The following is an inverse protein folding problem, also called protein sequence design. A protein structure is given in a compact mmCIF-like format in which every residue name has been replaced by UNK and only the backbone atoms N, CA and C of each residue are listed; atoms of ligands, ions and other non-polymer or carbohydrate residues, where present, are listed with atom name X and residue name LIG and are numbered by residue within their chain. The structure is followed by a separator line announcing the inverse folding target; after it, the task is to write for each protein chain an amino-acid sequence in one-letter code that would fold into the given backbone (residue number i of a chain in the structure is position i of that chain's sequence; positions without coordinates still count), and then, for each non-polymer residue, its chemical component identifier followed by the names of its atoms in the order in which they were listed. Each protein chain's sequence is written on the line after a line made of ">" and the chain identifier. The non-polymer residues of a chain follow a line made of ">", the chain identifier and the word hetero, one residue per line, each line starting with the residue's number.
data_IF_727152502299
#
_entry.id   IF_727152502299
#
_cell.length_a   1.000
_cell.length_b   1.000
_cell.length_c   1.000
_cell.angle_alpha   90.00
_cell.angle_beta   90.00
_cell.angle_gamma   90.00
#
_symmetry.space_group_name_H-M   'P 1'
#
loop_
_entity.id
_entity.type
_entity.pdbx_description
1 polymer ?
#
# COMPACT_ATOMS: atom_id res chain seq x y z
N UNK A 1 -5.56 20.99 -0.02
CA UNK A 1 -5.45 19.95 -0.84
C UNK A 1 -6.26 18.92 -0.38
N UNK A 2 -7.41 18.35 -1.06
CA UNK A 2 -8.18 17.21 -0.59
C UNK A 2 -7.42 15.99 -0.89
N UNK A 3 -7.16 14.83 -0.08
CA UNK A 3 -6.41 13.75 0.20
C UNK A 3 -7.14 12.66 0.28
N UNK A 4 -6.62 11.53 0.02
CA UNK A 4 -7.51 10.18 0.58
C UNK A 4 -5.75 9.55 0.62
N UNK A 5 -5.81 8.55 1.95
CA UNK A 5 -5.04 7.30 1.89
C UNK A 5 -4.89 5.80 1.73
N UNK A 6 -4.38 5.66 0.71
CA UNK A 6 -4.21 4.29 -0.01
C UNK A 6 -3.58 3.02 0.53
N UNK A 7 -5.10 2.78 1.05
CA UNK A 7 -4.37 1.22 2.08
C UNK A 7 -3.91 0.07 1.24
N UNK A 8 -3.01 -0.23 0.64
CA UNK A 8 -3.23 -1.38 -0.27
C UNK A 8 -2.28 -2.39 -0.37
N UNK A 9 -3.31 -3.28 -0.07
CA UNK A 9 -2.98 -5.02 0.07
C UNK A 9 -2.84 -5.60 1.15
N UNK A 10 -2.73 -4.43 2.31
CA UNK A 10 -2.74 -5.19 4.09
C UNK A 10 -3.95 -5.77 4.51
N UNK A 11 -3.27 -7.47 4.13
CA UNK A 11 -4.24 -8.49 3.73
C UNK A 11 -3.65 -9.97 4.24
N UNK A 12 -4.25 -10.95 4.96
CA UNK A 12 -4.08 -11.76 5.49
C UNK A 12 -3.17 -12.73 4.50
N UNK A 13 -3.54 -12.79 3.55
CA UNK A 13 -2.90 -13.50 2.47
C UNK A 13 -1.07 -13.64 2.02
N UNK A 14 -0.78 -12.41 2.62
CA UNK A 14 0.71 -12.66 2.85
C UNK A 14 1.46 -13.27 4.36
N UNK A 15 0.85 -13.64 5.00
CA UNK A 15 1.43 -14.49 6.12
C UNK A 15 1.11 -15.86 5.52
N UNK A 16 0.26 -16.02 4.55
CA UNK A 16 0.29 -17.68 4.04
C UNK A 16 1.45 -17.85 3.39
N UNK A 17 2.40 -17.12 3.01
CA UNK A 17 3.45 -17.01 2.25
C UNK A 17 4.82 -16.88 2.79
N UNK A 18 6.00 -18.17 2.53
CA UNK A 18 7.05 -18.39 3.23
C UNK A 18 8.18 -17.14 3.45
N UNK A 19 7.89 -16.07 2.64
CA UNK A 19 8.96 -14.93 2.94
C UNK A 19 8.12 -14.15 3.78
N UNK A 20 6.95 -14.79 4.99
CA UNK A 20 6.80 -13.51 5.85
C UNK A 20 7.40 -13.41 6.83
N UNK A 21 7.69 -11.78 7.58
CA UNK A 21 8.24 -11.65 8.43
C UNK A 21 7.66 -11.12 9.39
N UNK A 22 7.39 -11.72 10.31
CA UNK A 22 6.39 -11.35 11.68
C UNK A 22 7.22 -9.85 12.76
N UNK A 23 8.49 -9.85 12.49
CA UNK A 23 9.22 -8.88 13.00
C UNK A 23 9.04 -7.58 12.36
N UNK A 24 9.07 -7.53 10.92
CA UNK A 24 8.54 -6.87 9.91
C UNK A 24 7.43 -6.17 10.00
N UNK A 25 6.63 -7.49 10.11
CA UNK A 25 5.17 -6.60 10.17
C UNK A 25 4.59 -5.98 11.18
N UNK A 26 5.44 -6.26 12.52
CA UNK A 26 5.19 -5.48 13.86
C UNK A 26 5.59 -4.27 14.03
N UNK A 27 6.88 -4.16 12.92
CA UNK A 27 7.02 -2.65 13.40
C UNK A 27 6.32 -1.96 11.81
N UNK A 28 5.58 -2.66 10.88
CA UNK A 28 5.04 -2.06 9.78
C UNK A 28 3.57 -1.23 10.47
N UNK A 29 2.85 -2.49 10.81
CA UNK A 29 1.77 -2.47 11.67
C UNK A 29 1.87 -1.23 12.63
N UNK A 30 2.60 -0.46 13.40
CA UNK A 30 2.57 0.74 14.15
C UNK A 30 2.60 1.64 13.58
N UNK A 31 3.36 2.05 12.44
CA UNK A 31 3.64 2.96 11.47
C UNK A 31 2.25 2.81 10.54
N UNK A 32 1.56 2.24 10.11
CA UNK A 32 0.10 1.76 9.17
C UNK A 32 -1.11 2.14 10.20
N UNK A 33 -1.01 1.60 11.83
CA UNK A 33 -2.50 2.18 12.25
C UNK A 33 -2.11 3.62 12.75
N UNK A 34 -0.95 4.21 13.42
CA UNK A 34 -0.59 6.05 13.19
C UNK A 34 -1.11 6.32 11.94
N UNK A 35 -1.09 5.82 10.83
CA UNK A 35 -1.82 6.62 9.64
C UNK A 35 -2.77 6.47 9.54
N UNK A 36 -3.74 5.54 10.07
CA UNK A 36 -5.25 5.01 10.23
C UNK A 36 -5.68 6.01 11.44
N UNK A 37 -5.10 5.91 12.07
CA UNK A 37 -5.64 6.97 13.33
C UNK A 37 -5.75 8.29 13.05
N UNK A 38 -4.41 8.88 12.52
CA UNK A 38 -4.66 10.19 11.72
C UNK A 38 -5.33 10.50 10.71
N UNK A 39 -5.60 9.71 9.87
CA UNK A 39 -6.61 10.13 8.66
C UNK A 39 -7.72 9.94 9.70
N UNK A 40 -8.09 9.25 10.16
CA UNK A 40 -9.67 9.13 10.89
C UNK A 40 -10.08 10.02 11.82
N UNK A 41 -9.07 10.73 12.12
CA UNK A 41 -9.29 11.86 13.32
C UNK A 41 -9.70 13.01 12.89
N UNK A 42 -8.68 13.12 11.18
CA UNK A 42 -8.53 14.29 10.37
C UNK A 42 -10.11 14.14 9.70
N UNK A 43 -10.48 13.44 8.95
CA UNK A 43 -11.69 12.89 8.52
C UNK A 43 -11.00 13.13 6.82
N UNK A 44 -9.71 12.28 7.08
CA UNK A 44 -9.24 11.74 5.29
C UNK A 44 -9.82 10.49 4.71
N UNK A 45 -10.64 10.66 4.00
CA UNK A 45 -11.03 8.98 3.32
C UNK A 45 -10.07 8.02 3.44
N UNK A 46 -10.18 6.92 3.61
CA UNK A 46 -9.52 6.13 3.27
C UNK A 46 -10.01 4.69 2.26
N UNK A 47 -9.07 4.26 1.31
CA UNK A 47 -9.30 3.52 0.58
C UNK A 47 -8.65 2.30 0.90
N UNK A 48 -9.63 1.28 0.67
CA UNK A 48 -9.12 -0.39 1.36
C UNK A 48 -8.90 -0.80 -0.11
N UNK A 49 -7.59 -1.39 -0.65
CA UNK A 49 -7.32 -1.80 -1.54
C UNK A 49 -6.80 -3.74 -1.66
N UNK A 50 -7.28 -4.61 -1.60
CA UNK A 50 -6.93 -5.89 -1.51
C UNK A 50 -6.64 -6.40 -2.99
N UNK A 51 -5.86 -7.27 -2.87
CA UNK A 51 -5.16 -8.06 -4.17
C UNK A 51 -5.65 -9.40 -4.41
N UNK A 52 -6.26 -9.90 -5.53
CA UNK A 52 -6.70 -11.18 -5.84
C UNK A 52 -5.56 -11.62 -7.23
N UNK A 53 -5.39 -12.84 -7.19
CA UNK A 53 -4.23 -13.30 -8.61
C UNK A 53 -4.04 -14.89 -8.50
N UNK A 54 -4.52 -15.58 -9.89
CA UNK A 54 -4.31 -16.64 -9.75
C UNK A 54 -4.91 -17.48 -9.95
N UNK A 55 -5.14 -19.00 -9.89
CA UNK A 55 -5.97 -19.51 -9.84
C UNK A 55 -7.13 -20.11 -8.77
N UNK A 56 -8.20 -20.51 -8.58
CA UNK A 56 -9.29 -20.66 -7.27
C UNK A 56 -8.77 -22.13 -6.88
N UNK A 57 -7.80 -21.86 -5.99
CA UNK A 57 -7.69 -23.11 -5.76
C UNK A 57 -7.00 -23.15 -4.30
N UNK A 58 -7.27 -24.13 -3.54
CA UNK A 58 -7.23 -24.42 -2.01
C UNK A 58 -6.23 -23.40 -1.51
N UNK A 59 -4.86 -23.79 -2.01
CA UNK A 59 -3.55 -23.48 -1.78
C UNK A 59 -3.42 -21.73 -2.17
N UNK A 60 -4.13 -21.15 -2.70
CA UNK A 60 -4.03 -20.00 -3.30
C UNK A 60 -4.56 -18.73 -2.24
N UNK A 61 -3.60 -18.31 -1.39
CA UNK A 61 -4.08 -17.34 -0.46
C UNK A 61 -4.59 -16.44 -1.21
N UNK A 62 -4.10 -15.73 -2.46
CA UNK A 62 -4.78 -14.79 -3.03
C UNK A 62 -5.95 -15.23 -4.07
N UNK A 63 -6.37 -16.52 -4.14
CA UNK A 63 -7.77 -16.56 -5.29
C UNK A 63 -8.38 -15.18 -4.79
N UNK A 64 -9.68 -15.28 -5.82
CA UNK A 64 -10.84 -14.37 -5.64
C UNK A 64 -11.67 -15.23 -4.41
N UNK A 65 -12.30 -14.87 -3.79
CA UNK A 65 -13.17 -15.58 -2.63
C UNK A 65 -12.12 -16.34 -1.68
N UNK A 66 -10.73 -16.48 -1.76
CA UNK A 66 -10.16 -17.09 -0.57
C UNK A 66 -10.29 -16.13 0.74
N UNK A 67 -10.16 -17.22 1.86
CA UNK A 67 -10.52 -16.44 3.33
C UNK A 67 -9.73 -15.43 3.70
N UNK A 68 -8.54 -15.65 3.21
CA UNK A 68 -6.82 -14.76 3.20
C UNK A 68 -7.30 -13.29 2.71
N UNK A 69 -8.58 -13.43 1.87
CA UNK A 69 -8.47 -11.96 1.18
C UNK A 69 -9.33 -11.01 2.31
N UNK A 70 -8.49 -10.50 3.03
CA UNK A 70 -9.14 -9.79 4.58
C UNK A 70 -8.08 -9.39 4.82
N UNK A 71 -8.33 -7.66 5.68
CA UNK A 71 -7.44 -6.87 6.44
C UNK A 71 -6.33 -8.05 7.48
N UNK A 72 -5.08 -7.64 7.38
CA UNK A 72 -4.24 -8.37 8.17
C UNK A 72 -4.99 -8.23 9.55
N UNK A 73 -3.95 -9.21 10.58
CA UNK A 73 -4.30 -9.60 11.79
C UNK A 73 -3.40 -8.52 12.14
N UNK A 74 -4.43 -7.77 13.50
CA UNK A 74 -3.16 -6.56 13.92
C UNK A 74 -3.67 -4.74 12.96
N UNK A 75 -4.20 -4.98 12.02
CA UNK A 75 -4.26 -3.78 11.68
C UNK A 75 -5.85 -2.88 12.25
N UNK A 76 -5.07 -1.52 12.72
CA UNK A 76 -6.65 -0.61 13.13
C UNK A 76 -8.01 -1.34 12.49
N UNK A 77 -8.80 -1.01 12.64
CA UNK A 77 -10.01 -1.22 12.27
C UNK A 77 -10.84 0.47 11.72
N UNK A 78 -10.90 0.84 10.45
CA UNK A 78 -11.12 2.03 9.88
C UNK A 78 -12.63 1.86 8.85
N UNK A 79 -13.87 2.32 8.78
CA UNK A 79 -14.59 2.42 7.74
C UNK A 79 -13.82 2.94 6.39
N UNK A 80 -14.06 2.14 5.54
CA UNK A 80 -13.43 2.73 3.65
C UNK A 80 -14.17 3.42 3.33
N UNK A 81 -13.85 4.84 2.60
CA UNK A 81 -14.38 5.17 2.15
C UNK A 81 -14.51 4.36 0.55
N UNK A 82 -13.76 3.69 0.45
CA UNK A 82 -13.89 2.80 -0.80
C UNK A 82 -13.52 1.79 -0.72
N UNK A 83 -13.96 0.07 -0.74
CA UNK A 83 -13.43 -0.87 -1.03
C UNK A 83 -12.75 -1.67 -2.55
N UNK A 84 -11.55 -1.56 -3.15
CA UNK A 84 -11.63 -2.03 -4.79
C UNK A 84 -10.48 -3.34 -4.33
N UNK A 85 -11.16 -4.06 -5.50
CA UNK A 85 -9.92 -6.21 -5.43
C UNK A 85 -9.56 -5.90 -6.66
N UNK A 86 -8.18 -5.68 -6.77
CA UNK A 86 -7.37 -5.32 -7.78
C UNK A 86 -6.39 -6.60 -8.24
N UNK A 87 -5.98 -6.97 -9.54
CA UNK A 87 -5.49 -8.10 -10.12
C UNK A 87 -4.33 -7.46 -11.07
N UNK A 88 -4.10 -6.70 -10.90
CA UNK A 88 -2.77 -6.21 -10.96
C UNK A 88 -1.95 -5.47 -10.32
N UNK A 89 -0.75 -4.92 -10.48
CA UNK A 89 0.28 -4.09 -9.13
C UNK A 89 -0.38 -2.67 -8.92
N UNK A 90 -0.60 -2.06 -9.44
CA UNK A 90 -1.47 -0.79 -9.89
C UNK A 90 -2.94 -1.04 -9.27
N UNK A 91 -3.19 -0.51 -8.11
CA UNK A 91 -4.10 0.14 -7.84
C UNK A 91 -5.51 0.80 -8.31
N UNK A 92 -4.88 1.20 -9.70
CA UNK A 92 -5.72 2.24 -10.56
C UNK A 92 -6.14 0.92 -11.87
N UNK A 93 -5.39 0.08 -11.89
CA UNK A 93 -5.51 -0.67 -13.18
C UNK A 93 -6.76 -1.79 -12.96
N UNK A 94 -7.71 -1.49 -13.84
CA UNK A 94 -8.85 -2.17 -13.61
C UNK A 94 -9.78 -1.94 -12.60
N UNK A 95 -9.82 -1.33 -12.03
CA UNK A 95 -10.64 -0.60 -10.54
C UNK A 95 -11.40 0.40 -10.97
N UNK A 96 -12.35 0.97 -9.61
CA UNK A 96 -12.99 1.98 -9.79
C UNK A 96 -12.08 3.59 -9.33
N UNK A 97 -10.95 2.89 -8.41
CA UNK A 97 -10.35 3.92 -7.68
C UNK A 97 -10.11 5.23 -8.34
N UNK A 98 -9.57 5.08 -10.05
CA UNK A 98 -9.02 6.28 -10.59
C UNK A 98 -10.77 7.19 -10.87
N UNK A 99 -11.39 7.08 -10.89
CA UNK A 99 -13.06 7.93 -11.10
C UNK A 99 -12.97 8.27 -10.22
N UNK A 100 -13.46 7.40 -9.10
CA UNK A 100 -13.70 7.68 -7.28
C UNK A 100 -12.73 8.83 -7.16
N UNK A 101 -11.79 9.01 -7.07
CA UNK A 101 -10.53 9.63 -6.63
C UNK A 101 -10.80 10.80 -7.30
N UNK A 102 -11.42 11.24 -8.70
CA UNK A 102 -11.51 12.34 -9.60
C UNK A 102 -12.92 12.97 -8.86
N UNK A 103 -13.98 12.16 -8.85
CA UNK A 103 -15.02 12.40 -8.11
C UNK A 103 -15.56 12.93 -7.23
N UNK A 104 -14.56 12.78 -6.13
CA UNK A 104 -14.43 13.17 -5.18
C UNK A 104 -13.44 14.03 -4.81
N UNK A 105 -13.01 14.78 -5.94
CA UNK A 105 -11.57 15.43 -5.96
C UNK A 105 -10.62 15.62 -5.17
N UNK A 106 -10.40 14.02 -5.11
CA UNK A 106 -9.07 14.20 -4.44
C UNK A 106 -7.64 14.71 -5.33
N UNK A 107 -6.89 15.61 -5.05
CA UNK A 107 -5.89 15.57 -6.00
C UNK A 107 -4.55 15.08 -5.15
N UNK A 108 -4.66 14.93 -3.76
CA UNK A 108 -3.47 13.73 -3.76
C UNK A 108 -3.79 12.30 -2.49
N UNK A 109 -2.67 11.94 -3.15
CA UNK A 109 -2.49 10.65 -2.37
C UNK A 109 -2.19 10.02 -1.21
N UNK A 110 -1.57 9.46 0.07
CA UNK A 110 -0.94 9.02 0.13
C UNK A 110 -0.82 7.78 0.30
N UNK A 111 0.30 6.95 0.47
CA UNK A 111 0.25 5.21 -0.11
C UNK A 111 1.17 4.62 0.65
N UNK A 112 0.68 3.68 1.49
CA UNK A 112 0.99 2.55 2.41
C UNK A 112 0.47 1.29 2.08
N UNK A 113 1.14 0.21 2.40
CA UNK A 113 0.71 -1.18 2.35
C UNK A 113 1.98 -2.06 2.05
N UNK A 114 1.48 -3.09 1.16
CA UNK A 114 2.13 -4.33 0.79
C UNK A 114 2.07 -4.37 -1.09
N UNK A 115 3.11 -4.99 -1.44
CA UNK A 115 4.71 -4.90 -0.78
C UNK A 115 5.25 -3.73 -1.47
N UNK A 116 6.46 -2.89 -0.91
CA UNK A 116 6.94 -1.84 -1.11
C UNK A 116 7.46 -1.42 -2.49
N UNK A 117 8.43 -2.73 -3.25
CA UNK A 117 8.58 -2.37 -4.38
C UNK A 117 8.01 -2.69 -5.07
N UNK A 118 6.71 -3.28 -5.55
CA UNK A 118 5.47 -3.84 -6.62
C UNK A 118 4.18 -3.26 -5.95
N UNK A 119 2.76 -3.63 -5.36
CA UNK A 119 2.01 -2.57 -5.80
C UNK A 119 1.98 -1.11 -5.09
N UNK A 120 2.67 -0.88 -3.75
CA UNK A 120 3.28 0.52 -3.36
C UNK A 120 3.95 1.72 -4.58
N UNK A 121 5.27 0.89 -5.15
CA UNK A 121 5.93 1.96 -6.09
C UNK A 121 4.90 1.75 -7.47
N UNK A 122 4.63 0.69 -7.86
CA UNK A 122 3.65 0.54 -8.81
C UNK A 122 2.24 1.54 -9.20
N UNK A 123 1.81 1.73 -8.17
CA UNK A 123 0.52 2.31 -7.81
C UNK A 123 0.96 4.34 -7.56
N UNK A 124 2.03 4.16 -6.97
CA UNK A 124 2.49 5.62 -6.64
C UNK A 124 3.48 5.82 -8.26
N UNK A 125 3.57 5.14 -8.76
CA UNK A 125 4.58 5.80 -10.09
C UNK A 125 2.57 6.01 -11.17
N UNK A 126 2.06 5.84 -11.07
CA UNK A 126 1.02 5.44 -12.06
C UNK A 126 0.18 6.48 -11.69
N UNK A 127 -0.25 6.81 -10.25
CA UNK A 127 -0.83 7.83 -9.71
C UNK A 127 -0.28 8.67 -10.14
N UNK A 128 1.35 9.06 -9.85
CA UNK A 128 1.63 10.83 -10.74
C UNK A 128 1.80 10.93 -12.11
N UNK A 129 1.70 9.71 -12.63
CA UNK A 129 1.89 9.79 -14.22
C UNK A 129 0.25 9.99 -14.78
N UNK A 130 -0.95 10.17 -13.99
CA UNK A 130 -1.76 10.56 -13.81
C UNK A 130 -2.19 11.83 -13.60
N UNK A 131 -1.45 12.01 -12.27
CA UNK A 131 -1.14 14.01 -11.98
C UNK A 131 -2.07 14.23 -10.97
N UNK A 132 -1.95 13.54 -9.75
CA UNK A 132 -2.15 13.50 -8.69
C UNK A 132 -0.88 13.86 -7.96
N UNK A 133 -0.49 14.15 -6.91
CA UNK A 133 0.30 14.60 -5.68
C UNK A 133 0.62 13.09 -5.13
N UNK A 134 1.64 12.54 -5.00
CA UNK A 134 1.82 11.18 -4.29
C UNK A 134 2.97 11.31 -2.78
N UNK A 135 2.42 11.33 -1.62
CA UNK A 135 2.88 11.26 -0.58
C UNK A 135 3.52 9.76 -0.44
N UNK A 136 4.55 9.12 -0.39
CA UNK A 136 4.86 7.81 -0.37
C UNK A 136 5.96 7.64 1.56
N UNK A 137 5.06 6.84 2.35
CA UNK A 137 4.95 6.86 3.59
C UNK A 137 5.88 5.81 3.25
N UNK A 138 7.42 5.32 3.56
CA UNK A 138 8.06 4.39 3.26
C UNK A 138 8.18 3.42 4.34
N UNK A 139 8.05 4.43 6.04
CA UNK A 139 7.93 3.49 7.15
C UNK A 139 6.65 2.23 7.23
N UNK A 140 5.38 3.08 6.65
CA UNK A 140 4.05 2.73 6.34
C UNK A 140 3.79 1.75 5.65
N UNK A 141 5.17 1.22 4.80
CA UNK A 141 5.28 0.17 3.90
C UNK A 141 5.72 -0.84 4.15
N UNK A 142 5.68 -2.57 3.83
CA UNK A 142 6.12 -3.94 4.02
C UNK A 142 7.00 -4.43 2.63
N UNK A 143 8.04 -5.04 2.81
CA UNK A 143 8.43 -5.87 1.90
C UNK A 143 9.40 -7.07 2.45
N UNK A 144 9.98 -7.62 1.93
CA UNK A 144 10.72 -8.69 1.94
C UNK A 144 12.06 -9.06 1.78
N UNK A 145 13.32 -9.95 1.89
CA UNK A 145 13.94 -10.50 1.53
C UNK A 145 13.70 -11.11 0.03
N UNK A 146 14.57 -10.89 -0.83
CA UNK A 146 14.54 -11.34 -2.37
C UNK A 146 16.33 -11.76 -2.86
N UNK A 147 16.04 -12.42 -3.82
CA UNK A 147 16.93 -13.23 -4.25
C UNK A 147 16.81 -12.61 -5.78
N UNK A 148 18.38 -11.97 -5.80
CA UNK A 148 18.36 -11.85 -7.03
C UNK A 148 18.61 -13.01 -8.20
N UNK A 149 18.63 -12.45 -9.37
CA UNK A 149 18.79 -13.89 -10.85
C UNK A 149 20.19 -14.49 -10.37
N UNK A 150 21.12 -13.59 -9.87
CA UNK A 150 22.64 -13.81 -9.89
C UNK A 150 22.97 -14.60 -8.14
N UNK A 151 21.90 -14.74 -7.53
CA UNK A 151 21.85 -15.54 -6.06
C UNK A 151 22.24 -14.36 -5.28
N UNK A 152 22.13 -13.96 -5.21
CA UNK A 152 22.74 -12.48 -4.02
C UNK A 152 21.48 -12.42 -3.47
N UNK A 153 21.21 -12.27 -1.72
CA UNK A 153 20.30 -11.80 -0.86
C UNK A 153 20.12 -10.08 -1.06
N UNK A 154 19.09 -9.83 -1.37
CA UNK A 154 18.86 -8.55 -1.29
C UNK A 154 17.68 -8.20 -0.20
N UNK A 155 18.22 -7.36 1.16
CA UNK A 155 17.71 -7.28 2.32
C UNK A 155 16.41 -6.44 2.14
N UNK A 156 14.80 -6.60 2.86
CA UNK A 156 13.94 -5.68 2.84
C UNK A 156 14.48 -4.36 2.58
N UNK A 157 15.47 -3.79 4.06
CA UNK A 157 15.74 -2.18 4.04
C UNK A 157 16.56 -1.88 2.44
N UNK A 158 17.66 -2.47 2.20
CA UNK A 158 18.13 -2.24 0.33
C UNK A 158 17.00 -2.02 -0.56
N UNK A 159 15.99 -3.22 -0.30
CA UNK A 159 14.89 -3.09 -1.59
C UNK A 159 13.95 -1.63 -1.09
N UNK A 160 13.85 -1.54 -0.22
CA UNK A 160 13.03 0.30 0.82
C UNK A 160 13.89 0.77 0.21
N UNK A 161 15.13 1.32 0.59
CA UNK A 161 16.31 2.30 0.07
C UNK A 161 16.08 2.56 -1.11
N UNK A 162 16.41 1.42 -2.53
CA UNK A 162 16.42 1.32 -4.06
C UNK A 162 14.77 2.35 -4.09
N UNK A 163 13.54 1.92 -3.50
CA UNK A 163 12.02 2.32 -3.95
C UNK A 163 12.22 3.49 -3.63
N UNK A 164 12.59 4.46 -2.53
CA UNK A 164 12.12 5.35 -2.18
C UNK A 164 13.76 6.16 -3.08
N UNK A 165 14.73 5.85 -3.25
CA UNK A 165 15.62 6.85 -4.14
C UNK A 165 14.83 6.86 -5.44
N UNK A 166 14.28 5.99 -5.88
CA UNK A 166 14.08 6.03 -7.65
C UNK A 166 12.42 6.39 -7.69
N UNK A 167 11.86 7.02 -6.18
CA UNK A 167 10.72 7.95 -6.09
C UNK A 167 10.88 9.09 -5.56
N UNK A 168 11.89 9.60 -5.03
CA UNK A 168 11.81 11.16 -4.64
C UNK A 168 12.12 11.67 -5.30
N UNK A 169 11.25 13.02 -5.28
CA UNK A 169 11.60 14.45 -6.55
C UNK A 169 11.10 13.74 -7.81
N UNK A 170 10.91 12.84 -8.50
CA UNK A 170 10.18 12.33 -9.42
C UNK A 170 8.61 11.59 -9.69
N UNK A 171 8.36 10.79 -8.58
CA UNK A 171 7.08 10.36 -8.29
C UNK A 171 6.09 10.73 -7.15
N UNK A 172 7.00 10.99 -6.23
CA UNK A 172 6.74 10.76 -5.14
C UNK A 172 6.95 11.88 -4.08
N UNK A 173 6.60 12.91 -2.90
CA UNK A 173 7.38 13.18 -2.43
C UNK A 173 8.25 12.06 -0.90
N UNK A 174 8.53 11.78 -0.15
CA UNK A 174 9.02 10.84 0.57
C UNK A 174 8.56 11.69 2.05
N UNK A 175 7.86 10.43 2.42
CA UNK A 175 6.75 11.72 4.23
C UNK A 175 7.48 10.39 5.16
N UNK A 176 7.47 10.61 6.30
CA UNK A 176 6.94 10.14 7.35
C UNK A 176 5.50 9.95 7.62
N UNK A 177 4.71 9.43 8.55
CA UNK A 177 3.85 9.77 8.89
C UNK A 177 3.18 10.49 9.28
N UNK A 178 3.93 11.68 10.16
CA UNK A 178 3.07 12.70 10.62
C UNK A 178 3.42 14.02 9.64
N UNK A 179 4.29 13.85 8.75
CA UNK A 179 4.67 14.92 7.64
C UNK A 179 3.45 14.86 6.76
N UNK A 180 3.17 13.36 6.00
CA UNK A 180 2.16 12.95 5.29
C UNK A 180 0.81 13.37 5.91
N UNK A 181 0.53 13.44 7.36
CA UNK A 181 -1.11 13.52 7.73
C UNK A 181 -0.79 15.44 8.04
N UNK A 182 0.70 15.95 8.19
CA UNK A 182 0.60 17.73 8.63
C UNK A 182 -0.11 18.13 7.12
N UNK A 183 0.62 17.67 5.76
CA UNK A 183 0.13 17.89 3.88
C UNK A 183 -1.03 17.73 4.13
N UNK A 184 -2.10 16.54 4.49
CA UNK A 184 -3.29 16.49 4.54
C UNK A 184 -4.14 17.30 4.85
N UNK A 185 -5.05 17.75 4.07
CA UNK A 185 -6.34 18.77 4.27
C UNK A 185 -7.51 18.35 3.29
#
# INVERSE_FOLDING_TARGET
>A
MKTALLMIDVQESFPQRPYWSQTGADVFLRHVNALIDGAQSRGIPIVRVFHTDGPQTAGNPFAHGSPFVRPLTGLAPFEAALTVEKHRHSALVGTPLATWLVENGIRRVIVAGIRTEQCCETTTRHASDEGWEVDFVGDATLTFDMTTPAGKTLSAAEIRERTETVLVNRFATLATVDEALARAR
#
